data_IF_367381936613
#
_entry.id   IF_367381936613
#
_cell.length_a   1.000
_cell.length_b   1.000
_cell.length_c   1.000
_cell.angle_alpha   90.00
_cell.angle_beta   90.00
_cell.angle_gamma   90.00
#
_symmetry.space_group_name_H-M   'P 1'
#
loop_
_entity.id
_entity.type
_entity.pdbx_description
1 polymer ?
#
# COMPACT_ATOMS: atom_id res chain seq x y z
N UNK A 1 -57.51 21.47 -5.42
CA UNK A 1 -56.38 21.26 -5.63
C UNK A 1 -55.31 22.11 -5.06
N UNK A 2 -54.92 21.92 -4.00
CA UNK A 2 -53.98 22.86 -3.57
C UNK A 2 -52.28 22.51 -4.07
N UNK A 3 -51.74 23.50 -5.05
CA UNK A 3 -50.24 23.38 -5.19
C UNK A 3 -49.70 23.97 -4.54
N UNK A 4 -48.43 22.78 -3.77
CA UNK A 4 -48.06 23.19 -3.10
C UNK A 4 -46.69 24.04 -3.70
N UNK A 5 -46.55 25.34 -2.85
CA UNK A 5 -45.19 25.97 -2.98
C UNK A 5 -44.01 25.51 -3.02
N UNK A 6 -43.39 25.55 -4.68
CA UNK A 6 -42.09 24.81 -4.64
C UNK A 6 -41.21 25.62 -3.59
N UNK A 7 -40.56 25.22 -2.55
CA UNK A 7 -40.02 26.07 -1.42
C UNK A 7 -38.59 25.99 -2.09
N UNK A 8 -37.58 26.50 -2.32
CA UNK A 8 -36.43 27.03 -2.72
C UNK A 8 -35.22 26.67 -2.10
N UNK A 9 -34.63 26.04 -2.30
CA UNK A 9 -33.42 25.61 -0.95
C UNK A 9 -33.07 27.10 -0.45
N UNK A 10 -32.30 27.30 0.70
CA UNK A 10 -31.41 28.03 1.23
C UNK A 10 -30.23 28.61 0.66
N UNK A 11 -29.75 29.32 0.06
CA UNK A 11 -29.13 29.67 -0.48
C UNK A 11 -27.60 29.36 0.41
N UNK A 12 -26.69 28.34 -0.31
CA UNK A 12 -25.75 27.73 0.49
C UNK A 12 -24.52 28.88 0.64
N UNK A 13 -23.86 29.82 0.07
CA UNK A 13 -23.45 31.20 0.67
C UNK A 13 -24.02 31.48 1.94
N UNK A 14 -25.19 31.50 2.35
CA UNK A 14 -25.51 32.24 3.64
C UNK A 14 -24.79 31.55 4.77
N UNK A 15 -24.24 30.09 4.61
CA UNK A 15 -24.09 28.86 5.63
C UNK A 15 -22.51 28.82 5.20
N UNK A 16 -21.54 29.06 4.59
CA UNK A 16 -20.87 28.30 3.69
C UNK A 16 -19.67 29.53 3.05
N UNK A 17 -18.43 29.81 3.93
CA UNK A 17 -17.99 30.89 2.80
C UNK A 17 -17.37 30.23 1.18
N UNK A 18 -16.78 30.88 0.54
CA UNK A 18 -16.38 30.40 -0.29
C UNK A 18 -15.44 29.35 -0.37
N UNK A 19 -14.16 29.35 1.11
CA UNK A 19 -13.21 28.79 1.49
C UNK A 19 -12.13 29.68 0.59
N UNK A 20 -11.17 29.58 1.70
CA UNK A 20 -9.79 30.09 1.26
C UNK A 20 -8.51 28.84 0.41
N UNK A 21 -8.25 28.82 -0.65
CA UNK A 21 -7.36 27.89 -1.26
C UNK A 21 -6.05 28.11 -0.37
N UNK A 22 -5.92 27.06 0.80
CA UNK A 22 -4.77 26.74 0.65
C UNK A 22 -3.94 25.93 0.29
N UNK A 23 -3.01 25.71 -0.07
CA UNK A 23 -2.12 24.84 -0.54
C UNK A 23 -1.71 23.81 0.41
N UNK A 24 -2.10 22.25 0.31
CA UNK A 24 -1.80 21.64 1.23
C UNK A 24 -0.25 21.08 0.69
N UNK A 25 0.54 21.46 1.48
CA UNK A 25 1.88 20.84 1.23
C UNK A 25 1.57 18.99 1.87
N UNK A 26 2.06 18.04 1.33
CA UNK A 26 2.30 16.72 1.92
C UNK A 26 3.50 16.11 1.83
N UNK A 27 4.90 16.74 2.30
CA UNK A 27 5.97 16.60 2.64
C UNK A 27 6.56 14.54 2.82
N UNK A 28 6.56 14.36 1.98
CA UNK A 28 7.40 12.64 2.31
C UNK A 28 9.09 13.01 2.07
N UNK A 29 9.66 13.16 3.33
CA UNK A 29 11.22 12.66 3.11
C UNK A 29 11.57 11.44 2.30
N UNK A 30 11.99 11.75 1.63
CA UNK A 30 12.85 10.22 0.39
C UNK A 30 14.27 10.86 0.25
N UNK A 31 14.98 9.39 0.44
CA UNK A 31 16.37 9.19 0.26
C UNK A 31 16.44 8.05 -0.69
N UNK A 32 17.71 8.16 -1.08
CA UNK A 32 18.23 6.63 -1.67
C UNK A 32 19.81 6.51 -1.29
N UNK A 33 19.49 6.41 -0.19
CA UNK A 33 20.79 5.93 1.36
C UNK A 33 19.83 4.97 2.04
N UNK A 34 19.97 3.08 1.75
CA UNK A 34 19.78 2.34 2.13
C UNK A 34 19.38 2.20 3.92
N UNK A 35 18.38 1.62 4.08
CA UNK A 35 18.39 1.67 5.45
C UNK A 35 19.64 0.68 6.47
N UNK A 36 19.88 1.00 7.89
CA UNK A 36 20.91 0.23 8.39
C UNK A 36 20.07 -0.87 8.36
N UNK A 37 20.79 -2.34 8.77
CA UNK A 37 20.14 -3.53 9.39
C UNK A 37 19.73 -3.06 10.75
N UNK A 38 18.52 -4.25 10.77
CA UNK A 38 18.00 -4.10 12.29
C UNK A 38 19.15 -4.97 13.05
N UNK A 39 19.44 -4.36 14.15
CA UNK A 39 20.24 -5.02 15.14
C UNK A 39 19.44 -5.35 16.18
N UNK A 40 17.95 -4.93 16.48
CA UNK A 40 17.47 -5.35 17.90
C UNK A 40 17.52 -6.48 17.65
N UNK A 41 17.50 -7.20 19.28
CA UNK A 41 17.47 -8.64 19.46
C UNK A 41 16.09 -8.92 19.70
N UNK A 42 15.84 -10.40 19.11
CA UNK A 42 13.79 -10.58 19.12
C UNK A 42 13.39 -10.30 17.94
N UNK A 43 13.81 -9.39 16.89
CA UNK A 43 13.68 -9.10 15.62
C UNK A 43 14.28 -9.64 14.74
N UNK A 44 13.29 -9.74 14.13
CA UNK A 44 13.29 -10.76 12.10
C UNK A 44 13.35 -9.50 10.80
N UNK A 45 13.96 -10.08 10.42
CA UNK A 45 13.95 -8.89 9.16
C UNK A 45 12.92 -9.55 8.10
N UNK A 46 12.31 -8.72 7.53
CA UNK A 46 11.29 -8.31 6.14
C UNK A 46 11.73 -9.54 5.24
N UNK A 47 12.89 -9.91 5.10
CA UNK A 47 13.61 -11.20 4.19
C UNK A 47 13.08 -12.48 5.14
N UNK A 48 13.68 -12.60 5.97
CA UNK A 48 13.24 -13.87 7.06
C UNK A 48 12.15 -14.14 7.29
N UNK A 49 11.13 -13.31 6.69
CA UNK A 49 9.47 -13.54 6.96
C UNK A 49 9.40 -14.01 5.52
N UNK A 50 9.75 -13.15 4.94
CA UNK A 50 9.06 -13.45 3.14
C UNK A 50 9.73 -14.91 2.97
N UNK A 51 10.55 -15.46 3.62
CA UNK A 51 11.50 -16.86 3.47
C UNK A 51 10.39 -17.81 3.85
N UNK A 52 9.44 -17.31 4.87
CA UNK A 52 8.55 -18.22 5.49
C UNK A 52 7.23 -18.70 4.40
N UNK A 53 6.74 -17.57 3.37
CA UNK A 53 5.55 -17.89 2.15
C UNK A 53 6.39 -19.32 1.28
N UNK A 54 5.68 -20.20 1.11
CA UNK A 54 6.06 -20.70 -0.33
C UNK A 54 6.01 -20.48 -1.66
N UNK A 55 6.67 -20.66 -1.89
CA UNK A 55 7.73 -20.02 -3.35
C UNK A 55 6.59 -20.26 -4.88
N UNK A 56 5.84 -21.68 -4.84
CA UNK A 56 4.55 -21.74 -5.47
C UNK A 56 3.66 -21.53 -5.57
N UNK A 57 2.76 -21.63 -4.29
CA UNK A 57 1.68 -21.11 -4.49
C UNK A 57 0.92 -20.42 -4.62
N UNK A 58 -0.23 -20.01 -5.15
CA UNK A 58 -0.69 -18.61 -5.68
C UNK A 58 -1.81 -18.39 -4.61
N UNK A 59 -2.72 -18.70 -3.93
CA UNK A 59 -3.13 -18.54 -2.49
C UNK A 59 -2.66 -19.61 -1.56
N UNK A 60 -2.03 -18.98 -0.48
CA UNK A 60 -1.86 -19.27 1.08
C UNK A 60 -2.08 -19.24 1.88
N UNK A 61 -1.94 -19.78 3.39
CA UNK A 61 -2.28 -19.16 4.13
C UNK A 61 -1.67 -19.85 5.42
N UNK A 62 -0.96 -18.99 6.36
CA UNK A 62 0.25 -20.25 7.63
C UNK A 62 -0.01 -18.93 8.66
N UNK A 63 -0.40 -19.86 9.64
CA UNK A 63 -0.59 -19.28 11.35
C UNK A 63 -0.07 -19.40 12.44
N UNK A 64 0.41 -18.85 13.21
CA UNK A 64 0.79 -19.39 14.57
C UNK A 64 0.00 -20.38 15.31
N UNK A 65 0.59 -21.31 15.76
CA UNK A 65 0.19 -22.66 16.65
C UNK A 65 -1.48 -22.08 17.36
N UNK A 66 -0.62 -21.30 18.35
CA UNK A 66 -1.79 -20.67 18.83
C UNK A 66 -3.15 -19.73 18.27
N UNK A 67 -2.72 -19.26 16.92
CA UNK A 67 -3.99 -18.10 16.35
C UNK A 67 -4.95 -18.94 16.14
N UNK A 68 -5.92 -18.90 16.04
CA UNK A 68 -7.45 -19.52 15.47
C UNK A 68 -7.97 -18.69 14.62
N UNK A 69 -7.41 -18.04 13.85
CA UNK A 69 -7.83 -17.51 12.48
C UNK A 69 -6.77 -17.00 11.51
N UNK A 70 -7.01 -17.38 9.72
CA UNK A 70 -8.68 -17.81 9.38
C UNK A 70 -8.87 -19.41 9.73
N UNK A 71 -9.80 -19.09 10.03
CA UNK A 71 -10.81 -20.95 10.48
C UNK A 71 -10.08 -21.70 8.91
N UNK A 72 -10.62 -21.72 7.86
CA UNK A 72 -10.36 -22.09 6.76
C UNK A 72 -9.83 -20.58 5.57
N UNK A 73 -9.22 -21.52 4.88
CA UNK A 73 -8.49 -20.06 4.00
C UNK A 73 -9.24 -20.46 2.32
N UNK A 74 -9.25 -20.34 1.42
CA UNK A 74 -10.07 -20.18 -0.04
C UNK A 74 -10.58 -21.33 0.17
N UNK A 75 -12.01 -21.11 -0.37
CA UNK A 75 -13.26 -22.05 -0.40
C UNK A 75 -13.54 -22.17 -1.19
N UNK A 76 -12.76 -21.69 -2.58
CA UNK A 76 -13.21 -22.08 -3.92
C UNK A 76 -13.73 -23.41 -4.43
N UNK A 77 -15.09 -24.23 -4.98
CA UNK A 77 -15.43 -25.48 -4.69
C UNK A 77 -14.69 -26.28 -6.12
N UNK A 78 -14.01 -25.32 -6.71
CA UNK A 78 -13.26 -25.85 -7.98
C UNK A 78 -11.92 -26.16 -7.57
N UNK A 79 -11.75 -25.88 -6.33
CA UNK A 79 -10.19 -26.42 -5.64
C UNK A 79 -10.33 -27.59 -5.03
N UNK A 80 -9.71 -28.44 -5.18
CA UNK A 80 -9.70 -29.66 -4.34
C UNK A 80 -9.46 -29.12 -2.96
N UNK A 81 -10.34 -30.28 -1.87
CA UNK A 81 -10.41 -30.24 -0.46
C UNK A 81 -9.08 -30.26 0.31
N UNK A 82 -8.59 -29.31 1.44
CA UNK A 82 -7.31 -29.52 1.80
C UNK A 82 -6.45 -28.66 1.25
N UNK A 83 -6.08 -28.30 0.22
CA UNK A 83 -5.57 -27.36 -0.32
C UNK A 83 -5.46 -26.04 0.61
N UNK A 84 -6.48 -25.64 0.95
CA UNK A 84 -6.67 -24.02 1.80
C UNK A 84 -6.96 -24.00 2.89
N UNK A 85 -6.72 -25.36 3.63
CA UNK A 85 -6.43 -25.60 5.41
C UNK A 85 -5.00 -24.49 5.69
N UNK A 86 -5.28 -23.34 6.75
CA UNK A 86 -3.70 -22.57 6.86
C UNK A 86 -3.21 -23.56 7.69
N UNK A 87 -2.01 -23.25 7.20
CA UNK A 87 -0.95 -24.27 7.74
C UNK A 87 -0.06 -24.13 9.10
N UNK A 88 0.07 -24.66 10.09
CA UNK A 88 0.28 -23.72 11.01
C UNK A 88 1.93 -24.05 11.22
N UNK A 89 2.42 -23.17 11.30
CA UNK A 89 3.84 -22.16 11.31
C UNK A 89 4.41 -22.01 12.70
N UNK A 90 5.32 -22.87 13.14
CA UNK A 90 6.30 -22.94 14.08
C UNK A 90 7.81 -21.88 14.29
N UNK A 91 7.35 -21.35 13.32
CA UNK A 91 8.00 -19.36 13.16
C UNK A 91 7.50 -18.50 13.83
N UNK A 92 6.25 -18.75 13.89
CA UNK A 92 5.48 -17.82 14.27
C UNK A 92 4.46 -17.48 15.74
N UNK A 93 4.32 -17.17 16.33
CA UNK A 93 4.39 -15.34 16.14
C UNK A 93 5.92 -14.76 15.91
N UNK A 94 5.92 -13.82 14.93
CA UNK A 94 7.23 -13.19 14.79
C UNK A 94 7.12 -11.62 14.53
N UNK A 95 8.23 -10.85 15.53
CA UNK A 95 8.47 -9.86 15.74
C UNK A 95 8.95 -8.80 14.25
N UNK A 96 8.77 -8.23 13.88
CA UNK A 96 9.16 -7.06 12.78
C UNK A 96 9.67 -5.98 12.79
N UNK A 97 10.12 -5.30 12.45
CA UNK A 97 9.90 -3.36 12.37
C UNK A 97 10.24 -3.27 11.16
N UNK A 98 9.73 -2.34 10.81
CA UNK A 98 10.65 -1.25 9.68
C UNK A 98 9.58 0.18 9.76
N UNK A 99 9.87 1.09 8.45
CA UNK A 99 9.26 2.21 8.21
C UNK A 99 8.42 2.67 7.72
N UNK A 100 7.43 2.96 7.46
CA UNK A 100 6.13 2.81 7.07
C UNK A 100 5.99 3.47 5.93
N UNK A 101 5.89 2.89 4.76
CA UNK A 101 5.67 3.77 3.35
C UNK A 101 5.25 3.78 1.99
N UNK A 102 3.70 3.30 3.01
CA UNK A 102 2.41 3.84 2.50
C UNK A 102 1.62 4.06 3.68
N UNK A 103 0.66 5.25 3.79
CA UNK A 103 0.01 5.39 4.85
C UNK A 103 -1.23 4.33 5.29
N UNK A 104 -1.65 4.15 6.35
CA UNK A 104 -2.33 3.17 7.03
C UNK A 104 -3.87 3.75 6.60
N UNK A 105 -4.47 3.50 5.45
CA UNK A 105 -5.58 3.79 4.90
C UNK A 105 -5.48 2.96 3.94
N UNK A 106 -4.92 1.77 3.19
CA UNK A 106 -5.08 1.43 1.86
C UNK A 106 -6.03 0.40 2.22
N UNK A 107 -7.50 0.19 1.57
CA UNK A 107 -8.76 -0.84 1.66
C UNK A 107 -8.16 -2.01 0.77
N UNK A 108 -7.56 -2.94 1.60
CA UNK A 108 -7.41 -4.72 1.24
C UNK A 108 -8.24 -5.23 1.44
N UNK A 109 -9.33 -5.90 0.58
CA UNK A 109 -10.10 -7.00 0.34
C UNK A 109 -9.59 -8.49 0.06
N UNK A 110 -9.68 -9.23 0.67
CA UNK A 110 -9.40 -10.93 0.71
C UNK A 110 -10.64 -11.66 0.81
N UNK A 111 -10.54 -12.19 -0.06
CA UNK A 111 -11.58 -13.87 -0.02
C UNK A 111 -10.75 -15.14 0.94
N UNK A 112 -11.65 -14.94 2.24
CA UNK A 112 -11.42 -15.75 2.97
C UNK A 112 -12.77 -16.73 3.20
N UNK A 113 -12.36 -18.35 2.57
CA UNK A 113 -13.83 -19.12 2.56
C UNK A 113 -14.86 -18.44 2.21
N UNK A 114 -15.17 -17.96 0.90
CA UNK A 114 -15.62 -17.52 0.12
C UNK A 114 -16.70 -16.22 0.63
N UNK A 115 -16.29 -15.88 1.92
CA UNK A 115 -16.44 -14.36 2.88
C UNK A 115 -15.29 -13.67 2.39
N UNK A 116 -15.64 -12.25 1.93
CA UNK A 116 -15.06 -11.05 1.71
C UNK A 116 -14.32 -10.54 3.04
N UNK A 117 -13.13 -10.81 3.50
CA UNK A 117 -12.75 -10.20 4.54
C UNK A 117 -12.03 -8.64 4.33
N UNK A 118 -12.36 -7.79 4.88
CA UNK A 118 -11.78 -6.35 4.96
C UNK A 118 -11.06 -5.65 5.58
N UNK A 119 -9.91 -5.56 5.43
CA UNK A 119 -8.83 -4.23 5.73
C UNK A 119 -8.57 -3.02 5.69
N UNK A 120 -9.38 -1.89 6.43
CA UNK A 120 -9.41 -0.90 5.98
C UNK A 120 -8.34 0.41 6.47
N UNK A 121 -7.00 -0.30 6.87
CA UNK A 121 -6.07 0.37 7.48
C UNK A 121 -4.48 -0.47 6.91
N UNK A 122 -4.74 -0.91 5.88
CA UNK A 122 -3.54 -1.26 5.50
C UNK A 122 -2.49 -0.75 5.18
N UNK A 123 -1.20 -1.02 5.05
CA UNK A 123 -0.40 -0.42 4.75
C UNK A 123 0.94 -0.81 4.62
N UNK A 124 2.16 -0.67 3.87
CA UNK A 124 3.30 -1.16 3.53
C UNK A 124 4.48 -0.43 4.46
N UNK A 125 5.19 -1.83 5.09
CA UNK A 125 5.85 -1.51 5.54
C UNK A 125 7.48 -2.26 5.00
N UNK A 126 8.53 -1.28 5.09
CA UNK A 126 10.02 -1.73 4.51
C UNK A 126 11.33 -1.40 5.10
N UNK A 127 12.20 -2.43 5.48
CA UNK A 127 13.39 -2.42 6.01
C UNK A 127 14.27 -2.20 4.78
N UNK A 128 15.76 -2.89 6.07
CA UNK A 128 16.95 -2.60 4.95
C UNK A 128 17.08 -4.16 3.98
N UNK A 129 16.26 -4.59 4.20
CA UNK A 129 16.39 -6.59 3.73
C UNK A 129 14.67 -6.89 2.33
N UNK A 130 13.73 -5.78 2.86
CA UNK A 130 12.44 -5.59 1.73
C UNK A 130 11.46 -5.02 1.98
N UNK A 131 10.17 -5.06 1.80
CA UNK A 131 9.11 -4.34 2.37
C UNK A 131 7.80 -5.35 2.02
N UNK A 132 6.78 -5.09 3.14
CA UNK A 132 5.84 -6.37 3.00
C UNK A 132 4.02 -5.36 3.10
N UNK A 133 3.08 -5.90 2.45
CA UNK A 133 2.05 -5.27 3.07
C UNK A 133 1.56 -6.21 4.46
N UNK A 134 1.39 -5.25 5.21
CA UNK A 134 0.50 -5.59 6.41
C UNK A 134 -0.85 -5.17 6.27
N UNK A 135 -1.73 -6.03 6.62
CA UNK A 135 -3.35 -5.91 6.80
C UNK A 135 -3.58 -5.90 8.03
N UNK A 136 -4.31 -4.65 8.19
CA UNK A 136 -4.38 -3.95 9.68
C UNK A 136 -5.99 -3.81 9.44
N UNK A 137 -6.81 -4.33 10.68
CA UNK A 137 -8.13 -3.74 10.35
C UNK A 137 -8.87 -2.91 11.63
N UNK A 138 -8.31 -1.58 11.23
CA UNK A 138 -8.51 -0.14 11.82
C UNK A 138 -8.51 0.55 11.32
N UNK A 139 -9.36 1.30 11.46
CA UNK A 139 -9.70 2.70 10.66
C UNK A 139 -8.89 3.50 11.16
N UNK A 140 -8.34 3.82 12.13
CA UNK A 140 -7.48 4.82 12.82
C UNK A 140 -5.87 4.32 12.62
N UNK A 141 -5.14 5.39 11.73
CA UNK A 141 -4.28 5.56 11.84
C UNK A 141 -3.45 6.48 13.01
N UNK A 142 -2.60 5.58 13.62
CA UNK A 142 -1.72 6.43 14.53
C UNK A 142 -0.65 6.43 14.09
N UNK A 143 0.11 6.69 13.20
CA UNK A 143 1.31 6.92 12.70
C UNK A 143 1.65 6.72 10.67
N UNK A 144 2.04 7.40 10.34
CA UNK A 144 2.28 7.74 8.96
C UNK A 144 3.78 7.53 8.25
N UNK A 145 3.84 8.43 7.40
CA UNK A 145 4.69 8.47 6.45
C UNK A 145 6.05 8.63 7.21
N UNK A 146 6.98 7.25 6.96
CA UNK A 146 8.17 7.36 7.76
C UNK A 146 8.50 7.23 8.97
N UNK A 147 7.33 6.96 10.29
CA UNK A 147 7.36 6.25 10.81
C UNK A 147 7.66 5.02 11.35
N UNK A 148 8.78 4.55 11.85
CA UNK A 148 9.21 3.18 11.87
C UNK A 148 8.08 3.09 13.34
N UNK A 149 7.49 1.44 12.66
CA UNK A 149 7.19 0.50 13.74
C UNK A 149 7.53 -0.79 13.69
N UNK A 150 7.01 -0.96 15.02
CA UNK A 150 7.72 -2.62 15.58
C UNK A 150 6.13 -3.22 15.87
N UNK A 151 5.63 -4.63 15.54
CA UNK A 151 4.67 -5.59 15.42
C UNK A 151 5.41 -6.70 15.57
N UNK A 152 3.71 -7.50 15.94
CA UNK A 152 3.86 -9.19 16.03
C UNK A 152 3.08 -9.64 14.69
N UNK A 153 3.75 -10.40 13.97
CA UNK A 153 3.56 -10.75 12.38
C UNK A 153 2.55 -12.32 13.83
N UNK A 154 1.05 -12.40 13.28
CA UNK A 154 0.55 -13.86 13.73
C UNK A 154 0.20 -14.47 12.71
N UNK A 155 0.15 -14.12 11.60
CA UNK A 155 -0.36 -14.78 10.25
C UNK A 155 0.33 -14.22 9.27
N UNK A 156 0.65 -14.98 8.16
CA UNK A 156 1.25 -14.66 6.59
C UNK A 156 0.07 -15.04 5.78
N UNK A 157 0.14 -14.65 4.45
CA UNK A 157 -0.91 -15.00 3.54
C UNK A 157 -0.24 -14.28 2.31
N UNK A 158 -0.37 -15.29 1.10
CA UNK A 158 0.04 -14.96 -0.28
C UNK A 158 -1.52 -14.95 -0.70
N UNK A 159 -1.98 -14.16 -1.39
CA UNK A 159 -3.12 -13.83 -2.30
C UNK A 159 -3.04 -12.97 -4.03
N UNK A 160 -3.23 -13.97 -4.55
CA UNK A 160 -3.06 -13.18 -5.79
C UNK A 160 -1.30 -12.56 -6.50
N UNK A 161 -0.53 -13.49 -5.41
CA UNK A 161 1.08 -13.28 -5.66
C UNK A 161 1.37 -11.73 -4.66
N UNK A 162 0.19 -11.44 -4.04
CA UNK A 162 1.00 -10.38 -3.51
C UNK A 162 0.79 -11.18 -1.69
N UNK A 163 2.06 -10.79 -1.34
CA UNK A 163 2.69 -11.73 0.23
C UNK A 163 2.25 -10.46 1.47
N UNK A 164 1.49 -11.17 1.90
CA UNK A 164 1.09 -9.61 3.23
C UNK A 164 0.85 -10.56 4.84
N UNK A 165 1.11 -9.86 5.60
CA UNK A 165 1.02 -9.98 7.01
C UNK A 165 0.06 -9.88 7.55
N UNK A 166 -0.50 -10.60 8.72
CA UNK A 166 -1.86 -10.07 9.51
C UNK A 166 -1.47 -9.68 11.05
N UNK A 167 -1.97 -8.40 11.05
CA UNK A 167 -1.48 -7.95 12.68
C UNK A 167 -2.51 -8.04 13.39
N UNK A 168 -2.78 -8.23 14.81
CA UNK A 168 -3.77 -8.16 15.75
C UNK A 168 -3.58 -7.39 16.94
N UNK A 169 -2.10 -7.14 17.34
CA UNK A 169 -1.86 -6.59 18.02
C UNK A 169 -1.49 -5.25 18.28
N UNK A 170 -1.69 -4.23 19.01
CA UNK A 170 -1.29 -2.69 18.60
C UNK A 170 0.35 -2.51 18.49
N UNK A 171 0.55 -2.04 17.25
CA UNK A 171 1.76 -1.49 16.87
C UNK A 171 2.41 -0.84 17.81
N UNK A 172 3.79 -1.03 18.12
CA UNK A 172 4.30 0.05 18.85
C UNK A 172 5.40 1.10 17.84
N UNK A 173 4.81 2.34 18.12
CA UNK A 173 5.54 3.11 16.96
C UNK A 173 6.96 4.07 17.70
N UNK A 174 8.22 3.26 17.41
CA UNK A 174 9.50 3.70 17.93
C UNK A 174 9.80 5.29 17.71
N UNK A 175 9.34 6.04 16.65
CA UNK A 175 9.25 7.04 16.56
C UNK A 175 8.94 8.17 16.75
N UNK A 176 9.15 9.30 17.24
CA UNK A 176 8.16 10.38 17.16
C UNK A 176 7.99 11.12 15.90
N UNK A 177 7.00 11.85 15.91
CA UNK A 177 6.91 12.90 14.46
C UNK A 177 8.33 13.83 14.28
N UNK A 178 8.81 14.31 15.20
CA UNK A 178 9.74 15.14 14.73
C UNK A 178 11.40 13.97 14.27
N UNK A 179 10.96 12.53 14.43
CA UNK A 179 12.13 12.47 14.14
C UNK A 179 11.43 10.89 13.07
N UNK A 180 10.58 11.12 12.19
CA UNK A 180 10.66 9.95 10.95
C UNK A 180 11.49 10.13 10.16
N UNK A 181 11.66 8.86 9.81
CA UNK A 181 13.06 8.27 8.71
C UNK A 181 12.66 8.57 7.10
N UNK A 182 13.34 9.35 6.75
CA UNK A 182 13.33 9.10 5.48
C UNK A 182 13.17 8.03 4.74
N UNK A 183 12.04 8.01 3.40
CA UNK A 183 11.62 6.69 2.88
C UNK A 183 12.97 6.73 2.01
N UNK A 184 13.44 5.14 2.12
CA UNK A 184 14.49 4.65 1.07
C UNK A 184 13.39 4.53 0.00
N UNK A 185 14.45 4.81 -1.18
CA UNK A 185 13.23 4.35 -2.35
C UNK A 185 14.74 3.97 -3.68
N UNK A 186 14.96 3.06 -4.43
CA UNK A 186 15.75 2.89 -5.29
C UNK A 186 15.11 3.72 -6.91
N UNK A 187 15.88 3.95 -7.69
CA UNK A 187 15.41 4.25 -8.85
C UNK A 187 15.70 3.38 -10.00
N UNK A 188 14.31 3.05 -10.66
CA UNK A 188 13.99 2.34 -11.47
C UNK A 188 14.38 2.67 -12.96
N UNK A 189 14.92 1.78 -13.42
CA UNK A 189 14.91 2.57 -14.78
C UNK A 189 14.76 0.83 -15.78
N UNK A 190 13.65 -0.10 -14.95
CA UNK A 190 13.73 -1.53 -16.24
C UNK A 190 11.72 -1.94 -15.75
N UNK A 191 11.78 -2.57 -16.24
CA UNK A 191 9.85 -3.04 -16.03
C UNK A 191 10.01 -3.28 -14.80
N UNK A 192 8.75 -3.32 -13.74
CA UNK A 192 8.64 -4.20 -12.61
C UNK A 192 8.95 -5.98 -12.90
N UNK A 193 9.26 -6.42 -11.92
CA UNK A 193 9.20 -7.45 -11.46
C UNK A 193 8.66 -8.27 -10.28
N UNK A 194 8.07 -9.44 -10.03
CA UNK A 194 8.16 -9.10 -8.96
C UNK A 194 8.28 -9.37 -7.56
N UNK A 195 9.76 -9.18 -7.85
CA UNK A 195 10.39 -8.97 -6.46
C UNK A 195 10.45 -7.83 -5.99
N UNK A 196 10.11 -6.86 -6.87
CA UNK A 196 9.50 -5.02 -6.76
C UNK A 196 8.93 -4.86 -5.85
N UNK A 197 7.33 -6.35 -5.30
CA UNK A 197 6.38 -6.09 -4.69
C UNK A 197 6.49 -6.06 -3.34
N UNK A 198 6.25 -4.94 -2.88
CA UNK A 198 6.35 -3.93 -0.79
C UNK A 198 7.84 -3.28 -1.16
N UNK A 199 8.28 -3.12 -2.24
CA UNK A 199 9.56 -1.81 -2.36
C UNK A 199 9.56 -0.84 -2.99
N UNK A 200 9.87 0.15 -2.56
CA UNK A 200 9.79 1.63 -2.90
C UNK A 200 10.63 2.27 -3.35
N UNK A 201 10.35 1.91 -5.28
CA UNK A 201 10.69 2.63 -6.41
C UNK A 201 10.54 4.08 -6.69
N UNK A 202 11.53 4.68 -7.02
CA UNK A 202 11.23 5.87 -7.69
C UNK A 202 11.17 6.29 -9.57
N UNK A 203 10.44 6.34 -10.09
CA UNK A 203 10.73 6.10 -11.93
C UNK A 203 10.31 7.82 -12.30
N UNK A 204 11.47 7.94 -13.33
CA UNK A 204 11.04 9.05 -13.67
C UNK A 204 10.49 8.90 -15.12
N UNK A 205 9.60 9.93 -15.92
CA UNK A 205 8.64 9.27 -17.47
C UNK A 205 7.86 10.54 -17.61
N UNK A 206 6.95 10.23 -19.18
CA UNK A 206 6.55 11.03 -19.49
C UNK A 206 5.06 10.24 -19.70
N UNK A 207 3.89 10.91 -19.25
CA UNK A 207 2.49 10.26 -19.20
C UNK A 207 2.39 9.50 -20.74
N UNK A 208 2.02 8.59 -20.49
CA UNK A 208 1.34 8.21 -22.50
C UNK A 208 -0.11 7.28 -21.89
N UNK A 209 -0.81 7.09 -20.36
CA UNK A 209 -1.65 6.76 -20.28
C UNK A 209 -2.24 7.52 -18.64
N UNK A 210 -3.78 8.12 -19.61
CA UNK A 210 -4.30 8.92 -18.42
C UNK A 210 -4.48 8.48 -17.02
N UNK A 211 -5.02 8.37 -15.68
CA UNK A 211 -5.68 7.87 -14.70
C UNK A 211 -7.16 8.13 -14.56
N UNK A 212 -7.74 7.43 -14.68
CA UNK A 212 -9.47 7.85 -15.05
C UNK A 212 -10.05 6.91 -13.94
N UNK A 213 -11.41 7.05 -13.59
CA UNK A 213 -12.58 6.73 -13.14
C UNK A 213 -12.78 5.05 -13.36
N UNK A 214 -12.39 4.70 -14.79
CA UNK A 214 -12.92 3.41 -15.68
C UNK A 214 -11.75 2.79 -15.64
N UNK A 215 -10.29 3.01 -15.45
CA UNK A 215 -9.06 2.08 -15.38
C UNK A 215 -8.67 2.25 -14.04
N UNK A 216 -9.67 2.50 -12.78
CA UNK A 216 -9.11 1.96 -11.04
C UNK A 216 -8.02 3.32 -10.87
N UNK A 217 -8.28 4.38 -11.29
CA UNK A 217 -7.29 5.52 -11.40
C UNK A 217 -5.53 4.81 -11.86
N UNK A 218 -5.57 4.08 -13.10
CA UNK A 218 -4.28 3.58 -13.05
C UNK A 218 -3.80 4.65 -14.22
N UNK A 219 -2.67 5.00 -14.44
CA UNK A 219 -1.92 6.18 -15.22
C UNK A 219 -0.63 4.91 -15.89
N UNK A 220 -0.20 5.33 -16.96
CA UNK A 220 0.83 4.70 -16.92
C UNK A 220 2.27 5.78 -17.57
N UNK A 221 3.44 5.90 -17.38
CA UNK A 221 4.34 6.27 -17.64
C UNK A 221 5.18 5.89 -18.41
N UNK A 222 5.75 6.01 -19.35
CA UNK A 222 6.70 5.75 -20.04
C UNK A 222 8.69 5.97 -19.33
N UNK A 223 9.29 6.10 -19.41
CA UNK A 223 10.32 5.99 -19.36
C UNK A 223 11.31 7.00 -20.66
N UNK A 224 11.90 8.43 -20.16
CA UNK A 224 12.15 9.14 -20.74
C UNK A 224 13.81 8.18 -21.51
N UNK A 225 14.11 7.55 -21.07
CA UNK A 225 15.40 7.45 -21.36
C UNK A 225 15.65 6.30 -22.21
N UNK A 226 14.05 5.55 -22.42
CA UNK A 226 14.21 3.79 -23.12
C UNK A 226 12.91 3.85 -22.74
N UNK A 227 12.00 4.67 -24.26
CA UNK A 227 10.58 4.34 -24.88
C UNK A 227 10.07 2.64 -24.85
N UNK A 228 10.92 1.39 -24.56
CA UNK A 228 10.35 0.14 -24.25
C UNK A 228 10.36 0.30 -22.50
N UNK A 229 10.11 0.66 -21.66
CA UNK A 229 9.69 0.30 -20.31
C UNK A 229 9.16 1.26 -20.27
N UNK A 230 8.10 0.83 -19.34
CA UNK A 230 6.16 1.15 -19.10
C UNK A 230 6.51 1.03 -17.69
N UNK A 231 5.76 1.75 -17.07
CA UNK A 231 5.53 1.07 -15.31
C UNK A 231 4.07 1.82 -15.72
N UNK A 232 3.14 1.37 -14.23
CA UNK A 232 1.69 1.30 -14.05
C UNK A 232 1.72 1.99 -12.75
N UNK A 233 0.60 3.18 -12.66
CA UNK A 233 0.64 4.35 -11.35
C UNK A 233 -0.14 3.99 -10.47
N UNK A 234 -0.36 3.55 -9.71
CA UNK A 234 -2.39 3.82 -9.19
C UNK A 234 -2.75 5.29 -8.18
N UNK A 235 -3.08 6.01 -8.88
CA UNK A 235 -3.31 6.86 -7.88
C UNK A 235 -4.57 6.53 -7.03
N UNK A 236 -4.65 7.11 -5.60
CA UNK A 236 -5.35 6.94 -4.70
C UNK A 236 -6.70 7.17 -5.03
N UNK A 237 -7.93 6.82 -4.53
CA UNK A 237 -9.12 7.65 -5.04
C UNK A 237 -9.55 9.11 -4.42
N UNK A 238 -8.78 9.19 -3.08
CA UNK A 238 -8.85 10.28 -2.44
C UNK A 238 -7.91 11.65 -3.21
N UNK A 239 -6.89 11.38 -3.87
CA UNK A 239 -6.11 12.10 -4.58
C UNK A 239 -7.33 12.33 -5.65
N UNK A 240 -7.54 11.29 -6.23
CA UNK A 240 -8.19 11.79 -7.39
C UNK A 240 -9.58 12.90 -7.42
N UNK A 241 -10.32 12.08 -6.08
CA UNK A 241 -11.53 13.50 -5.72
C UNK A 241 -10.98 14.80 -5.18
N UNK A 242 -9.61 14.97 -5.25
CA UNK A 242 -9.13 16.02 -5.00
C UNK A 242 -8.77 16.83 -6.38
N UNK A 243 -8.87 16.41 -7.50
CA UNK A 243 -8.59 16.72 -8.58
C UNK A 243 -6.92 16.49 -9.00
N UNK A 244 -6.52 15.47 -8.30
CA UNK A 244 -4.93 14.98 -8.84
C UNK A 244 -5.35 14.34 -10.00
N UNK A 245 -5.29 15.06 -11.53
CA UNK A 245 -5.26 14.45 -12.72
C UNK A 245 -4.03 14.44 -13.82
N UNK A 246 -2.58 14.34 -13.15
CA UNK A 246 -2.03 14.35 -14.86
C UNK A 246 -2.47 13.96 -16.07
N UNK A 247 -1.59 14.61 -16.92
CA UNK A 247 -2.31 14.52 -18.31
C UNK A 247 -1.35 14.25 -19.11
N UNK A 248 -1.76 13.23 -19.97
CA UNK A 248 -1.23 12.84 -21.37
C UNK A 248 -0.45 13.64 -21.37
N UNK A 249 1.24 13.59 -21.62
CA UNK A 249 2.65 14.19 -22.39
C UNK A 249 3.13 15.14 -21.33
N UNK A 250 2.51 14.53 -19.67
CA UNK A 250 3.16 15.01 -18.60
C UNK A 250 4.64 14.81 -17.80
N UNK A 251 5.66 15.17 -17.68
CA UNK A 251 6.32 14.80 -17.29
C UNK A 251 6.44 14.59 -16.06
N UNK A 252 6.59 13.19 -14.88
CA UNK A 252 6.55 13.43 -13.64
C UNK A 252 8.20 12.71 -13.65
N UNK A 253 8.13 12.31 -11.74
CA UNK A 253 9.03 11.62 -10.75
C UNK A 253 7.94 11.28 -9.92
N UNK A 254 7.86 9.89 -9.93
CA UNK A 254 6.68 9.35 -8.87
C UNK A 254 7.51 8.38 -8.00
N UNK A 255 7.37 8.54 -6.83
CA UNK A 255 7.82 7.95 -5.74
C UNK A 255 6.91 6.56 -4.83
N UNK A 256 6.99 5.75 -4.22
CA UNK A 256 6.12 5.19 -3.91
C UNK A 256 6.34 3.07 -3.91
N UNK A 257 5.63 2.49 -2.74
CA UNK A 257 5.69 1.07 -2.84
C UNK A 257 5.18 0.77 -4.44
N UNK A 258 6.05 -0.21 -4.41
CA UNK A 258 5.03 -1.49 -5.49
C UNK A 258 4.25 -2.25 -5.09
N UNK A 259 3.13 -2.25 -5.63
CA UNK A 259 1.82 -3.55 -5.22
C UNK A 259 1.46 -4.30 -6.26
N UNK A 260 1.45 -5.44 -6.36
CA UNK A 260 0.47 -6.63 -6.97
C UNK A 260 -1.26 -6.35 -7.02
N UNK A 261 -1.56 -5.86 -7.81
CA UNK A 261 -2.79 -5.59 -7.53
C UNK A 261 -3.71 -6.00 -8.76
N UNK A 262 -3.63 -7.25 -9.66
CA UNK A 262 -3.50 -7.44 -10.94
C UNK A 262 -2.85 -6.99 -11.83
N UNK A 263 -1.70 -6.83 -11.44
CA UNK A 263 0.09 -6.08 -11.98
C UNK A 263 0.67 -5.22 -11.35
N UNK A 264 1.75 -5.21 -11.19
CA UNK A 264 2.85 -4.68 -10.58
C UNK A 264 2.79 -2.76 -10.80
N UNK A 265 2.28 -2.34 -9.33
CA UNK A 265 2.17 -0.66 -9.94
C UNK A 265 3.07 -0.30 -8.40
N UNK A 266 3.61 1.15 -9.23
CA UNK A 266 3.52 2.34 -7.75
C UNK A 266 1.92 2.43 -7.26
N UNK A 267 1.55 2.64 -5.86
CA UNK A 267 1.17 3.16 -4.98
C UNK A 267 1.17 4.44 -5.16
N UNK A 268 0.42 5.59 -5.30
CA UNK A 268 0.51 6.97 -4.62
C UNK A 268 -0.76 7.30 -3.86
N UNK A 269 -0.28 7.50 -2.86
CA UNK A 269 -1.51 7.22 -2.14
C UNK A 269 -1.46 9.21 -1.58
N UNK A 270 -0.45 9.96 -1.47
CA UNK A 270 0.39 10.93 -1.09
C UNK A 270 0.40 12.17 -2.10
N UNK A 271 -0.04 13.60 -2.27
CA UNK A 271 1.06 14.50 -3.08
C UNK A 271 2.36 14.28 -3.09
N UNK A 272 2.68 14.24 -1.52
CA UNK A 272 4.52 14.26 -1.99
C UNK A 272 5.21 12.99 -2.64
N UNK A 273 4.45 12.28 -2.94
CA UNK A 273 5.19 10.56 -3.77
C UNK A 273 5.17 11.34 -5.27
N UNK A 274 4.94 12.70 -6.04
CA UNK A 274 4.14 12.82 -7.40
C UNK A 274 4.99 14.01 -7.37
N UNK A 275 6.09 14.57 -8.23
CA UNK A 275 6.41 15.88 -8.55
C UNK A 275 6.40 15.73 -10.23
N UNK A 276 5.83 17.11 -10.80
CA UNK A 276 5.62 17.47 -11.77
C UNK A 276 7.23 18.12 -12.49
N UNK A 277 7.58 17.28 -13.42
CA UNK A 277 9.14 17.56 -13.94
C UNK A 277 9.10 18.95 -14.48
N UNK A 278 9.10 19.90 -14.52
CA UNK A 278 9.15 21.09 -15.52
C UNK A 278 10.01 20.70 -16.58
N UNK A 279 10.03 20.49 -17.94
CA UNK A 279 11.01 20.61 -18.69
C UNK A 279 12.13 20.90 -19.19
#
# INVERSE_FOLDING_TARGET
>A
MACAEQKFGVDPTVHYDQGSYVGVTEPITFTDTPYAANTATGVSSISSLLGVFPAQEFVWYGLGKDDPYPYSGDCDPGRPAGVTAPQNLASLPMTIEGTVTLHPRYFQKIAVCGSDERYYGSYVLQDATGGILVLRDSRIAEFDYGDRVRLRVRGVLKYFDTRAVLVYDQEEILTSSASREPIYYQRLTRNFVAADSGQVFRVRGRVIGEATNQNFNEMKIQSLDAPGIEWLVSIDRELGTRGVSPKAGDILEVTGPVLNSFGLRILVASLGQMELVTP
#
